data_IF_557550454619
#
_entry.id   IF_557550454619
#
_cell.length_a   1.000
_cell.length_b   1.000
_cell.length_c   1.000
_cell.angle_alpha   90.00
_cell.angle_beta   90.00
_cell.angle_gamma   90.00
#
_symmetry.space_group_name_H-M   'P 1'
#
loop_
_entity.id
_entity.type
_entity.pdbx_description
1 polymer ?
#
# COMPACT_ATOMS: atom_id res chain seq x y z
N UNK A 1 -26.61 22.88 -9.29
CA UNK A 1 -25.49 22.46 -8.56
C UNK A 1 -24.45 23.66 -8.59
N UNK A 2 -23.81 23.58 -7.51
CA UNK A 2 -23.04 24.82 -7.37
C UNK A 2 -21.83 23.88 -7.79
N UNK A 3 -20.28 24.16 -8.78
CA UNK A 3 -19.39 23.35 -8.64
C UNK A 3 -18.27 23.70 -7.45
N UNK A 4 -18.22 22.41 -6.83
CA UNK A 4 -16.95 23.19 -5.85
C UNK A 4 -15.70 23.00 -6.54
N UNK A 5 -14.90 23.98 -6.83
CA UNK A 5 -13.43 23.99 -7.38
C UNK A 5 -12.40 23.02 -6.65
N UNK A 6 -11.39 23.01 -7.48
CA UNK A 6 -10.21 22.33 -7.34
C UNK A 6 -9.58 21.91 -5.54
N UNK A 7 -10.01 21.20 -4.24
CA UNK A 7 -9.27 21.56 -3.72
C UNK A 7 -7.89 22.07 -3.11
N UNK A 8 -7.95 22.87 -2.41
CA UNK A 8 -5.84 23.26 -2.69
C UNK A 8 -5.31 22.82 -1.30
N UNK A 9 -6.12 22.20 -0.85
CA UNK A 9 -5.78 21.42 0.64
C UNK A 9 -7.08 20.22 0.96
N UNK A 10 -6.19 19.07 1.21
CA UNK A 10 -7.16 18.00 1.45
C UNK A 10 -6.73 17.21 3.18
N UNK A 11 -7.18 17.48 4.23
CA UNK A 11 -7.40 17.02 5.20
C UNK A 11 -5.75 17.97 6.07
N UNK A 12 -5.79 19.60 5.64
CA UNK A 12 -4.57 20.12 6.15
C UNK A 12 -3.41 20.19 5.37
N UNK A 13 -3.32 19.09 4.24
CA UNK A 13 -2.25 19.09 3.40
C UNK A 13 -2.53 19.63 1.99
N UNK A 14 -1.20 20.21 1.36
CA UNK A 14 -1.73 21.23 0.39
C UNK A 14 -1.25 19.94 -0.68
N UNK A 15 -2.77 20.06 -1.86
CA UNK A 15 -2.69 19.47 -2.92
C UNK A 15 -2.09 19.60 -3.95
N UNK A 16 -0.92 19.17 -4.55
CA UNK A 16 -0.23 19.61 -5.85
C UNK A 16 -1.15 18.71 -6.61
N UNK A 17 -1.14 19.75 -7.92
CA UNK A 17 -1.79 19.19 -9.59
C UNK A 17 -0.91 19.10 -10.44
N UNK A 18 -0.99 17.92 -11.09
CA UNK A 18 -0.18 18.21 -12.61
C UNK A 18 -0.95 17.73 -13.91
N UNK A 19 -0.72 17.83 -14.51
CA UNK A 19 -1.06 17.05 -15.38
C UNK A 19 -1.51 15.47 -15.36
N UNK A 20 -0.62 14.74 -14.79
CA UNK A 20 -1.19 13.37 -14.32
C UNK A 20 -1.65 13.03 -13.59
N UNK A 21 -2.57 13.99 -12.60
CA UNK A 21 -3.67 14.10 -11.68
C UNK A 21 -3.58 14.68 -10.31
N UNK A 22 -3.92 13.69 -9.36
CA UNK A 22 -3.60 14.58 -7.85
C UNK A 22 -2.57 13.87 -7.11
N UNK A 23 -1.01 14.51 -6.64
CA UNK A 23 -0.16 14.07 -5.98
C UNK A 23 -0.19 14.96 -4.41
N UNK A 24 0.01 13.53 -3.53
CA UNK A 24 0.11 13.75 -2.16
C UNK A 24 1.58 13.67 -1.86
N UNK A 25 3.07 14.35 -1.73
CA UNK A 25 3.79 13.92 -1.63
C UNK A 25 4.28 13.87 0.01
N UNK A 26 4.79 12.55 0.51
CA UNK A 26 4.99 12.33 1.75
C UNK A 26 6.18 12.82 2.32
N UNK A 27 7.29 13.72 1.50
CA UNK A 27 8.45 13.88 1.82
C UNK A 27 8.15 15.96 1.74
N UNK A 28 7.43 16.20 0.89
CA UNK A 28 6.59 17.64 1.26
C UNK A 28 5.81 17.61 2.44
N UNK A 29 4.64 16.33 2.73
CA UNK A 29 4.38 16.74 4.01
C UNK A 29 4.70 16.96 5.68
N UNK A 30 5.85 15.80 5.10
CA UNK A 30 6.99 16.14 6.69
C UNK A 30 8.05 17.34 6.82
N UNK A 31 8.58 17.96 5.09
CA UNK A 31 8.81 18.68 5.21
C UNK A 31 8.17 20.47 5.55
N UNK A 32 6.62 20.10 5.22
CA UNK A 32 5.69 21.26 5.82
C UNK A 32 5.37 21.06 7.22
N UNK A 33 5.32 20.04 7.70
CA UNK A 33 5.02 19.83 9.33
C UNK A 33 6.47 20.64 9.51
N UNK A 34 7.52 19.99 9.33
CA UNK A 34 9.04 21.11 9.74
C UNK A 34 8.99 22.57 9.95
N UNK A 35 8.57 22.65 8.44
CA UNK A 35 8.49 23.72 8.70
C UNK A 35 7.20 24.99 9.51
N UNK A 36 6.26 24.01 9.51
CA UNK A 36 5.13 24.67 10.89
C UNK A 36 5.50 24.60 12.05
N UNK A 37 6.45 23.79 12.55
CA UNK A 37 7.04 23.84 13.67
C UNK A 37 8.45 24.27 13.87
N UNK A 38 8.55 25.19 12.84
CA UNK A 38 9.92 26.69 12.89
C UNK A 38 11.21 25.76 12.97
N UNK A 39 11.09 24.19 12.63
CA UNK A 39 12.51 23.60 13.50
C UNK A 39 13.65 23.09 11.98
N UNK A 40 13.07 24.07 10.68
CA UNK A 40 13.70 23.73 9.28
C UNK A 40 15.06 23.81 9.34
N UNK A 41 15.69 24.64 10.29
CA UNK A 41 16.87 25.30 10.41
C UNK A 41 17.84 25.15 11.76
N UNK A 42 17.37 23.47 11.89
CA UNK A 42 18.59 23.01 13.56
C UNK A 42 19.93 22.19 12.88
N UNK A 43 20.87 22.66 12.93
CA UNK A 43 22.09 22.34 12.63
C UNK A 43 22.03 20.83 13.30
N UNK A 44 22.85 19.44 13.01
CA UNK A 44 23.30 18.61 13.46
C UNK A 44 24.72 19.08 14.21
N UNK A 45 24.62 18.87 15.32
CA UNK A 45 26.01 18.59 16.13
C UNK A 45 25.86 17.22 16.45
N UNK A 46 27.20 17.15 16.43
CA UNK A 46 27.46 15.00 16.32
C UNK A 46 27.47 14.30 17.48
N UNK A 47 27.65 13.03 17.34
CA UNK A 47 26.91 12.33 18.21
C UNK A 47 27.80 12.68 19.83
N UNK A 48 26.98 13.19 20.54
CA UNK A 48 27.68 12.88 22.08
C UNK A 48 26.16 13.92 22.62
N UNK A 49 25.82 13.14 23.83
CA UNK A 49 24.87 14.20 24.81
C UNK A 49 24.29 15.61 24.80
N UNK A 50 22.75 15.18 24.28
CA UNK A 50 21.70 16.31 23.78
C UNK A 50 21.28 17.02 25.66
N UNK A 51 22.35 18.22 25.56
CA UNK A 51 22.39 18.84 26.05
C UNK A 51 20.83 19.76 26.32
N UNK A 52 20.10 20.19 27.31
CA UNK A 52 18.86 20.72 27.20
C UNK A 52 18.72 21.90 27.39
N UNK A 53 19.32 22.80 26.44
CA UNK A 53 18.72 24.18 25.94
C UNK A 53 17.60 24.45 26.62
N UNK A 54 17.56 25.69 26.82
CA UNK A 54 16.14 25.94 26.99
C UNK A 54 15.61 27.06 26.02
N UNK A 55 14.54 26.63 24.91
CA UNK A 55 13.86 27.89 24.68
C UNK A 55 12.42 26.85 23.55
N UNK A 56 11.50 27.46 23.30
CA UNK A 56 10.55 27.62 24.25
C UNK A 56 9.39 26.78 24.00
N UNK A 57 8.57 26.64 25.43
CA UNK A 57 6.95 25.60 25.44
C UNK A 57 6.60 25.29 24.15
N UNK A 58 5.94 24.28 23.06
CA UNK A 58 5.29 23.81 22.44
C UNK A 58 4.03 24.06 22.91
N UNK A 59 2.48 24.82 22.65
CA UNK A 59 1.24 24.87 23.12
C UNK A 59 1.07 23.69 23.24
N UNK A 60 0.50 23.46 23.83
CA UNK A 60 -0.49 21.72 24.16
C UNK A 60 -1.53 21.79 22.83
N UNK A 61 -2.30 22.38 21.86
CA UNK A 61 -2.62 22.95 21.03
C UNK A 61 -1.96 22.66 19.79
N UNK A 62 -0.74 23.04 19.54
CA UNK A 62 -0.11 22.50 18.47
C UNK A 62 1.29 21.18 18.52
N UNK A 63 0.78 20.77 19.70
CA UNK A 63 1.47 19.63 19.80
C UNK A 63 0.34 18.49 19.50
N UNK A 64 -0.82 18.62 20.39
CA UNK A 64 -1.60 17.48 19.81
C UNK A 64 -2.60 17.05 18.69
N UNK A 65 -2.25 18.65 17.87
CA UNK A 65 -2.19 18.53 16.26
C UNK A 65 -1.28 17.69 15.71
N UNK A 66 -0.07 17.80 16.06
CA UNK A 66 0.77 17.36 15.42
C UNK A 66 0.49 15.48 15.50
N UNK A 67 0.39 15.26 16.92
CA UNK A 67 -0.18 14.14 17.16
C UNK A 67 -1.21 13.38 16.59
N UNK A 68 -2.09 14.28 16.50
CA UNK A 68 -3.19 13.47 15.85
C UNK A 68 -2.67 13.31 14.27
N UNK A 69 -1.87 14.41 13.50
CA UNK A 69 -1.29 14.30 12.29
C UNK A 69 -0.39 13.18 11.57
N UNK A 70 0.26 12.85 12.83
CA UNK A 70 1.17 11.74 12.97
C UNK A 70 0.30 10.38 13.08
N UNK A 71 -0.58 10.10 13.77
CA UNK A 71 -1.72 9.15 14.13
C UNK A 71 -1.83 8.46 12.39
N UNK A 72 -3.05 9.82 12.01
CA UNK A 72 -3.00 9.57 10.62
C UNK A 72 -2.18 8.87 9.35
N UNK A 73 -0.64 9.68 9.76
CA UNK A 73 0.43 8.85 8.96
C UNK A 73 0.63 7.27 8.99
N UNK A 74 0.52 7.08 10.31
CA UNK A 74 1.09 6.01 10.75
C UNK A 74 0.01 4.48 10.46
N UNK A 75 -0.47 5.03 9.73
CA UNK A 75 -1.95 3.88 9.64
C UNK A 75 -1.48 3.05 8.01
N UNK A 76 -0.25 3.55 7.55
CA UNK A 76 0.00 3.29 6.22
C UNK A 76 1.34 2.66 6.22
N UNK A 77 2.33 2.85 7.32
CA UNK A 77 3.29 2.62 7.63
C UNK A 77 3.98 2.27 8.79
N UNK A 78 4.51 0.69 8.82
CA UNK A 78 4.63 -0.18 9.91
C UNK A 78 5.92 0.63 10.81
N UNK A 79 6.74 1.38 10.18
CA UNK A 79 7.89 1.52 10.52
C UNK A 79 8.02 3.22 11.61
N UNK A 80 6.57 3.74 11.55
CA UNK A 80 6.70 4.56 12.32
C UNK A 80 5.55 4.84 13.52
N UNK A 81 5.03 3.49 13.18
CA UNK A 81 3.25 3.06 14.06
C UNK A 81 4.16 2.72 15.55
N UNK A 82 5.05 2.75 15.97
CA UNK A 82 6.34 2.25 17.39
C UNK A 82 6.48 4.09 17.43
N UNK A 83 6.77 4.57 17.00
CA UNK A 83 7.11 6.28 17.59
C UNK A 83 6.23 6.78 17.52
N UNK A 84 4.95 6.55 17.09
CA UNK A 84 3.25 7.63 17.54
C UNK A 84 2.49 6.51 18.47
N UNK A 85 2.81 5.39 18.46
CA UNK A 85 2.27 4.83 19.44
C UNK A 85 3.15 5.16 21.04
N UNK A 86 4.05 5.62 21.17
CA UNK A 86 5.05 6.15 22.53
C UNK A 86 4.09 7.48 22.78
N UNK A 87 4.54 8.11 20.97
CA UNK A 87 4.26 9.83 21.29
C UNK A 87 2.47 9.88 21.57
N UNK A 88 1.75 9.02 21.31
CA UNK A 88 0.56 9.04 21.61
C UNK A 88 0.18 8.67 23.27
N UNK A 89 0.98 8.10 23.82
CA UNK A 89 0.76 7.63 25.18
C UNK A 89 1.12 8.74 26.40
N UNK A 90 1.86 9.73 25.63
CA UNK A 90 2.30 11.11 26.45
C UNK A 90 1.31 11.87 26.18
N UNK A 91 0.11 12.10 25.44
CA UNK A 91 -1.31 13.18 25.19
C UNK A 91 -1.47 13.23 26.83
N UNK A 92 -1.42 12.49 27.50
CA UNK A 92 -2.19 12.93 29.00
C UNK A 92 -1.66 13.41 29.95
N UNK A 93 -0.29 13.35 29.64
CA UNK A 93 0.87 14.03 30.85
C UNK A 93 0.82 15.31 30.74
N UNK A 94 0.12 16.43 31.57
CA UNK A 94 1.07 18.09 31.65
C UNK A 94 2.22 18.19 31.86
N UNK A 95 2.78 18.38 31.42
CA UNK A 95 4.17 19.25 31.64
C UNK A 95 5.44 18.57 31.86
N UNK A 96 6.85 19.09 31.27
CA UNK A 96 7.98 18.52 31.62
C UNK A 96 9.11 17.82 30.52
N UNK A 97 8.79 17.39 29.84
CA UNK A 97 9.80 16.31 28.49
C UNK A 97 10.23 16.80 27.38
N UNK A 98 10.25 18.58 27.66
CA UNK A 98 10.82 18.75 26.04
C UNK A 98 11.85 18.24 25.72
N UNK A 99 12.74 17.15 25.92
CA UNK A 99 13.66 16.50 25.56
C UNK A 99 13.37 15.13 24.46
N UNK A 100 11.90 14.54 24.98
CA UNK A 100 11.46 13.75 24.13
C UNK A 100 11.09 14.39 22.74
N UNK A 101 10.46 15.13 22.34
CA UNK A 101 10.26 15.91 21.37
C UNK A 101 11.65 16.19 20.30
N UNK A 102 12.05 16.74 21.19
CA UNK A 102 13.83 16.51 20.42
C UNK A 102 14.29 15.59 19.50
N UNK A 103 13.69 14.55 20.31
CA UNK A 103 14.85 13.02 20.20
C UNK A 103 13.41 12.44 18.84
N UNK A 104 12.42 12.97 18.53
CA UNK A 104 11.48 12.87 18.00
C UNK A 104 11.96 13.10 16.48
N UNK A 105 12.14 14.15 16.10
CA UNK A 105 12.38 15.05 15.84
C UNK A 105 14.30 15.45 14.71
N UNK A 106 14.94 14.20 15.64
CA UNK A 106 16.19 13.84 15.57
C UNK A 106 15.97 12.34 14.75
N UNK A 107 15.35 11.51 15.15
CA UNK A 107 14.81 10.62 14.54
C UNK A 107 14.26 11.07 12.91
N UNK A 108 13.04 11.99 12.95
CA UNK A 108 12.63 11.90 11.63
C UNK A 108 13.36 12.64 10.47
N UNK A 109 14.70 13.81 11.16
CA UNK A 109 15.36 14.25 10.36
C UNK A 109 16.18 13.57 9.94
N UNK A 110 17.12 13.09 10.67
CA UNK A 110 18.29 11.68 10.28
C UNK A 110 17.86 11.00 9.05
N UNK A 111 16.67 10.20 9.53
CA UNK A 111 16.04 9.68 7.97
C UNK A 111 15.69 10.53 6.99
N UNK A 112 15.11 11.62 7.21
CA UNK A 112 15.14 12.84 5.78
C UNK A 112 16.02 13.16 5.56
N UNK A 113 17.38 13.32 5.66
CA UNK A 113 18.99 13.45 5.64
C UNK A 113 19.82 12.09 4.49
N UNK A 114 18.71 11.28 5.47
CA UNK A 114 19.03 9.54 4.53
C UNK A 114 18.06 9.39 3.91
N UNK A 115 17.12 10.40 3.27
CA UNK A 115 16.61 10.09 2.08
C UNK A 115 16.94 10.96 0.67
N UNK A 116 18.01 11.63 0.30
CA UNK A 116 18.90 12.54 -0.23
C UNK A 116 19.98 10.89 -0.85
N UNK A 117 20.36 10.38 0.35
CA UNK A 117 20.70 8.79 -0.42
C UNK A 117 19.96 7.77 -0.90
N UNK A 118 18.75 8.35 -0.75
CA UNK A 118 17.46 6.83 -0.60
C UNK A 118 16.34 7.39 -1.36
N UNK A 119 16.16 8.42 -1.82
CA UNK A 119 15.36 8.94 -2.92
C UNK A 119 15.56 7.96 -4.54
N UNK A 120 16.86 7.41 -4.39
CA UNK A 120 16.97 6.53 -6.25
C UNK A 120 17.20 5.26 -5.34
N UNK A 121 16.47 5.09 -3.95
CA UNK A 121 16.72 3.29 -3.80
C UNK A 121 15.60 3.16 -2.84
N UNK A 122 14.15 3.53 -2.98
CA UNK A 122 13.51 3.86 -2.12
C UNK A 122 12.49 2.35 -2.01
N UNK A 123 12.25 1.57 -1.86
CA UNK A 123 11.34 -0.06 -1.92
C UNK A 123 10.28 0.17 -1.37
N UNK A 124 9.42 1.28 -1.72
CA UNK A 124 7.61 1.22 -1.79
C UNK A 124 7.05 0.84 -2.77
N UNK A 125 6.00 0.08 -2.72
CA UNK A 125 4.95 -0.25 -3.77
C UNK A 125 4.39 0.82 -3.95
N UNK A 126 3.67 1.46 -5.36
CA UNK A 126 3.19 2.00 -5.91
C UNK A 126 1.74 1.87 -5.98
N UNK A 127 1.11 2.36 -5.36
CA UNK A 127 -0.78 2.26 -6.22
C UNK A 127 -0.84 2.26 -7.55
N UNK A 128 -1.09 1.34 -8.11
CA UNK A 128 -1.46 1.50 -9.49
C UNK A 128 -3.28 1.48 -9.90
N UNK A 129 -3.78 0.85 -9.40
CA UNK A 129 -5.43 0.94 -9.79
C UNK A 129 -5.91 0.49 -8.73
N UNK A 130 -7.28 0.85 -8.45
CA UNK A 130 -8.00 0.56 -7.60
C UNK A 130 -9.69 0.07 -8.17
N UNK A 131 -10.17 -0.73 -7.37
CA UNK A 131 -11.65 -1.30 -8.05
C UNK A 131 -12.08 -2.10 -6.66
N UNK A 132 -13.93 -2.86 -7.25
CA UNK A 132 -14.09 -3.62 -6.37
C UNK A 132 -15.00 -4.53 -6.49
N UNK A 133 -15.10 -5.58 -5.97
CA UNK A 133 -15.80 -6.78 -6.25
C UNK A 133 -17.70 -6.70 -5.60
N UNK A 134 -18.26 -6.97 -6.63
CA UNK A 134 -19.85 -6.77 -6.93
C UNK A 134 -20.61 -8.30 -7.00
N UNK A 135 -21.39 -8.46 -6.03
CA UNK A 135 -22.00 -10.17 -6.53
C UNK A 135 -23.61 -9.23 -6.32
N UNK A 136 -24.03 -9.79 -7.75
CA UNK A 136 -25.63 -9.51 -7.74
C UNK A 136 -26.02 -10.70 -7.26
N UNK A 137 -27.40 -10.34 -6.42
CA UNK A 137 -27.83 -11.46 -5.23
C UNK A 137 -29.19 -11.97 -5.97
N UNK A 138 -29.58 -10.51 -6.58
CA UNK A 138 -31.23 -10.42 -7.31
C UNK A 138 -31.06 -9.51 -8.78
N UNK A 139 -31.71 -10.22 -9.55
CA UNK A 139 -31.77 -9.27 -10.47
C UNK A 139 -31.78 -7.44 -10.44
N UNK A 140 -31.78 -6.86 -8.82
CA UNK A 140 -31.83 -6.00 -8.93
C UNK A 140 -31.13 -5.39 -7.77
N UNK A 141 -30.17 -6.32 -6.99
CA UNK A 141 -30.00 -5.48 -5.98
C UNK A 141 -28.13 -6.47 -5.99
N UNK A 142 -27.69 -5.64 -5.89
CA UNK A 142 -25.95 -5.47 -5.90
C UNK A 142 -25.19 -5.66 -4.83
N UNK A 143 -24.44 -6.64 -4.32
CA UNK A 143 -23.47 -5.89 -2.81
C UNK A 143 -22.15 -6.12 -3.21
N UNK A 144 -21.71 -4.90 -2.90
CA UNK A 144 -20.36 -4.64 -2.79
C UNK A 144 -19.27 -5.68 -1.98
N UNK A 145 -18.65 -7.00 -2.14
CA UNK A 145 -18.27 -7.57 -1.66
C UNK A 145 -16.97 -7.00 -0.66
N UNK A 146 -16.10 -6.76 -1.16
CA UNK A 146 -14.72 -5.78 -1.44
C UNK A 146 -14.69 -5.18 -2.04
N UNK A 147 -13.76 -3.92 -2.03
CA UNK A 147 -13.14 -2.77 -2.62
C UNK A 147 -11.64 -3.25 -2.58
N UNK A 148 -10.58 -3.23 -3.98
CA UNK A 148 -9.28 -3.38 -3.66
C UNK A 148 -8.51 -2.18 -3.97
N UNK A 149 -7.13 -2.42 -3.54
CA UNK A 149 -5.88 -1.86 -3.70
C UNK A 149 -4.97 -2.54 -5.05
N UNK A 150 -4.50 -2.23 -6.38
CA UNK A 150 -3.39 -3.10 -6.98
C UNK A 150 -1.97 -2.07 -6.62
N UNK A 151 -0.67 -2.78 -6.06
CA UNK A 151 0.18 -2.17 -5.79
C UNK A 151 1.73 -2.79 -6.25
N UNK A 152 2.66 -2.03 -7.17
CA UNK A 152 3.56 -2.81 -7.56
C UNK A 152 5.04 -1.98 -6.93
N UNK A 153 5.93 -2.66 -6.62
CA UNK A 153 6.98 -2.19 -6.46
C UNK A 153 7.94 -1.79 -8.08
N UNK A 154 8.06 -0.39 -8.38
CA UNK A 154 8.69 0.09 -9.59
C UNK A 154 9.76 -0.58 -9.70
N UNK A 155 10.97 -0.89 -9.08
CA UNK A 155 12.34 -0.98 -9.33
C UNK A 155 12.29 -3.12 -9.76
N UNK A 156 11.25 -4.02 -9.15
CA UNK A 156 11.39 -4.96 -10.19
C UNK A 156 10.32 -4.93 -11.22
N UNK A 157 9.57 -4.28 -11.12
CA UNK A 157 8.59 -3.85 -12.60
C UNK A 157 9.99 -3.49 -14.02
N UNK A 158 10.53 -2.29 -13.20
CA UNK A 158 11.65 -2.04 -14.17
C UNK A 158 12.73 -3.15 -14.63
N UNK A 159 13.05 -3.62 -13.78
CA UNK A 159 13.94 -4.80 -13.64
C UNK A 159 13.75 -5.56 -14.50
N UNK A 160 12.52 -6.52 -14.52
CA UNK A 160 11.86 -7.23 -15.21
C UNK A 160 11.42 -7.33 -16.76
N UNK A 161 10.91 -5.74 -16.89
CA UNK A 161 10.20 -5.66 -17.61
C UNK A 161 10.32 -3.95 -18.89
N UNK A 162 11.64 -3.49 -17.66
CA UNK A 162 12.28 -2.11 -18.65
C UNK A 162 12.96 -2.27 -19.90
N UNK A 163 13.52 -3.77 -19.81
CA UNK A 163 14.43 -3.83 -20.97
C UNK A 163 13.86 -4.27 -22.39
N UNK A 164 12.20 -4.90 -21.83
CA UNK A 164 11.35 -5.11 -23.08
C UNK A 164 10.57 -3.86 -23.57
N UNK A 165 10.34 -3.31 -22.77
CA UNK A 165 8.93 -2.65 -23.26
C UNK A 165 9.08 -1.17 -22.75
N UNK A 166 10.43 -0.58 -22.06
CA UNK A 166 10.37 0.80 -22.02
C UNK A 166 10.44 1.73 -23.22
N UNK A 167 10.60 1.68 -24.68
CA UNK A 167 10.88 1.98 -25.81
C UNK A 167 9.11 2.50 -26.09
N UNK A 168 8.44 1.46 -25.70
CA UNK A 168 7.04 1.27 -25.98
C UNK A 168 5.99 2.59 -25.32
N UNK A 169 5.20 3.03 -26.04
CA UNK A 169 4.18 4.22 -25.09
C UNK A 169 3.26 3.28 -24.23
N UNK A 170 2.77 4.20 -23.71
CA UNK A 170 1.89 3.50 -22.54
C UNK A 170 0.78 3.29 -23.05
N UNK A 171 0.34 3.75 -23.75
CA UNK A 171 -1.33 3.32 -24.83
C UNK A 171 -1.22 2.32 -25.28
N UNK A 172 0.14 2.09 -25.92
CA UNK A 172 -0.08 0.77 -27.32
C UNK A 172 0.07 -0.31 -26.36
N UNK A 173 1.70 -0.11 -25.11
CA UNK A 173 1.80 -1.52 -24.16
C UNK A 173 0.41 -1.71 -23.52
N UNK A 174 -0.68 -1.30 -22.75
CA UNK A 174 -1.79 -1.01 -22.34
C UNK A 174 -2.51 -2.06 -22.99
N UNK A 175 -2.77 -2.40 -24.50
CA UNK A 175 -3.57 -2.94 -25.25
C UNK A 175 -2.65 -4.14 -25.76
N UNK A 176 -1.19 -4.12 -24.86
CA UNK A 176 -0.85 -5.25 -25.48
C UNK A 176 -1.10 -6.87 -24.49
N UNK A 177 -1.55 -7.79 -25.57
CA UNK A 177 -1.69 -9.06 -24.19
C UNK A 177 -1.00 -9.52 -23.57
N UNK A 178 0.83 -9.69 -24.19
CA UNK A 178 2.12 -10.32 -24.30
C UNK A 178 1.98 -9.39 -22.85
N UNK A 179 2.31 -8.53 -22.82
CA UNK A 179 2.67 -7.54 -21.29
C UNK A 179 1.53 -8.13 -20.32
N UNK A 180 0.30 -8.20 -20.27
CA UNK A 180 -0.32 -8.85 -18.97
C UNK A 180 0.32 -10.07 -18.56
N UNK A 181 0.55 -11.12 -19.83
CA UNK A 181 0.89 -12.26 -19.41
C UNK A 181 2.74 -12.29 -18.94
N UNK A 182 3.44 -11.48 -19.08
CA UNK A 182 4.67 -11.20 -18.69
C UNK A 182 4.81 -10.46 -17.32
N UNK A 183 3.87 -9.73 -17.25
CA UNK A 183 3.74 -8.72 -16.13
C UNK A 183 3.01 -9.81 -14.75
N UNK A 184 2.32 -11.17 -15.04
CA UNK A 184 1.85 -11.93 -14.44
C UNK A 184 3.12 -13.04 -14.26
N UNK A 185 4.20 -13.60 -15.12
CA UNK A 185 4.76 -14.31 -15.34
C UNK A 185 6.38 -14.03 -14.77
N UNK A 186 6.82 -13.04 -14.13
CA UNK A 186 7.89 -12.28 -13.78
C UNK A 186 7.48 -12.22 -12.62
N UNK A 187 9.18 -12.03 -11.74
CA UNK A 187 8.90 -12.22 -10.31
C UNK A 187 8.98 -10.81 -9.89
N UNK A 188 8.08 -9.99 -9.97
CA UNK A 188 7.69 -8.90 -9.61
C UNK A 188 6.86 -8.74 -8.21
N UNK A 189 7.02 -8.30 -7.18
CA UNK A 189 6.65 -7.86 -5.79
C UNK A 189 5.64 -6.66 -6.54
N UNK A 190 4.30 -7.91 -5.83
CA UNK A 190 2.64 -6.99 -5.80
C UNK A 190 2.17 -7.21 -5.27
N UNK A 191 1.34 -6.42 -4.96
CA UNK A 191 0.21 -6.19 -3.67
C UNK A 191 -0.66 -5.85 -3.71
N UNK A 192 -1.93 -7.15 -3.69
CA UNK A 192 -3.66 -6.52 -3.13
C UNK A 192 -3.90 -6.43 -1.97
N UNK A 193 -4.55 -5.34 -2.04
CA UNK A 193 -5.15 -5.19 -0.47
C UNK A 193 -6.20 -4.92 -0.60
N UNK A 194 -7.09 -5.99 0.02
CA UNK A 194 -8.66 -5.97 -0.11
C UNK A 194 -9.19 -4.92 1.44
N UNK A 195 -10.17 -4.45 1.19
CA UNK A 195 -10.93 -4.10 2.75
C UNK A 195 -11.98 -4.78 2.18
N UNK A 196 -12.52 -5.18 3.36
CA UNK A 196 -14.42 -5.65 3.21
C UNK A 196 -15.08 -5.37 3.19
N UNK A 197 -16.24 -5.21 2.67
CA UNK A 197 -17.14 -4.29 2.00
C UNK A 197 -18.76 -4.65 2.70
N UNK A 198 -18.66 -6.36 3.18
CA UNK A 198 -20.22 -6.96 3.27
C UNK A 198 -19.99 -7.20 4.64
N UNK A 199 -21.44 -7.40 5.20
CA UNK A 199 -20.88 -7.65 7.18
C UNK A 199 -21.66 -9.06 6.94
N UNK A 200 -21.23 -9.55 7.88
CA UNK A 200 -21.57 -11.32 8.13
C UNK A 200 -20.75 -12.12 7.63
N UNK A 201 -20.01 -11.79 6.77
CA UNK A 201 -18.98 -12.51 5.45
C UNK A 201 -17.65 -13.79 6.75
N UNK A 202 -17.98 -14.92 6.82
CA UNK A 202 -17.34 -15.80 7.13
C UNK A 202 -15.72 -15.99 6.45
N UNK A 203 -14.91 -16.53 7.15
CA UNK A 203 -13.84 -16.46 6.38
C UNK A 203 -13.86 -17.77 5.80
N UNK A 204 -14.88 -19.04 6.43
CA UNK A 204 -14.69 -20.14 5.52
C UNK A 204 -15.28 -19.69 3.72
N UNK A 205 -16.33 -18.70 3.95
CA UNK A 205 -16.61 -18.09 2.59
C UNK A 205 -16.01 -17.79 2.44
N UNK A 206 -14.87 -17.02 2.62
CA UNK A 206 -13.86 -16.14 1.60
C UNK A 206 -12.98 -17.20 1.27
N UNK A 207 -12.65 -18.52 2.43
CA UNK A 207 -11.24 -19.67 1.78
C UNK A 207 -12.17 -20.44 0.46
N UNK A 208 -13.40 -20.50 0.20
CA UNK A 208 -14.10 -21.21 -0.25
C UNK A 208 -14.14 -20.50 -1.79
N UNK A 209 -14.39 -19.18 -1.84
CA UNK A 209 -14.53 -18.10 -3.16
C UNK A 209 -13.13 -18.12 -3.63
N UNK A 210 -11.64 -18.01 -3.16
CA UNK A 210 -10.28 -17.86 -3.35
C UNK A 210 -10.31 -19.62 -4.04
N UNK A 211 -10.54 -20.61 -3.08
CA UNK A 211 -10.19 -22.02 -3.64
C UNK A 211 -10.85 -22.05 -5.03
N UNK A 212 -12.38 -21.82 -5.11
CA UNK A 212 -12.97 -22.04 -6.27
C UNK A 212 -11.92 -21.12 -7.61
N UNK A 213 -11.81 -20.24 -7.63
CA UNK A 213 -11.07 -19.00 -8.41
C UNK A 213 -9.91 -19.46 -8.50
N UNK A 214 -8.90 -19.95 -7.58
CA UNK A 214 -7.80 -20.40 -7.74
C UNK A 214 -7.63 -21.47 -8.37
N UNK A 215 -8.20 -22.65 -8.16
CA UNK A 215 -8.60 -23.97 -8.98
C UNK A 215 -8.52 -23.89 -10.30
N UNK A 216 -10.27 -23.13 -11.09
CA UNK A 216 -10.12 -22.90 -11.78
C UNK A 216 -9.11 -22.35 -13.02
N UNK A 217 -8.25 -21.45 -12.55
CA UNK A 217 -7.13 -20.49 -13.27
C UNK A 217 -5.97 -21.85 -13.05
N UNK A 218 -5.67 -22.21 -12.34
CA UNK A 218 -4.24 -23.07 -11.87
C UNK A 218 -4.84 -24.55 -12.71
N UNK A 219 -5.98 -24.91 -13.19
CA UNK A 219 -6.38 -26.49 -13.87
C UNK A 219 -6.35 -24.86 -16.03
N UNK A 220 -6.33 -24.18 -16.00
CA UNK A 220 -6.11 -23.54 -17.03
C UNK A 220 -4.69 -23.88 -17.82
N UNK A 221 -3.71 -23.15 -16.78
CA UNK A 221 -2.58 -22.91 -16.52
C UNK A 221 -1.36 -24.27 -16.76
N UNK A 222 -1.82 -25.08 -15.94
CA UNK A 222 -1.16 -26.55 -16.15
C UNK A 222 -2.69 -27.79 -15.44
N UNK A 223 -2.72 -28.58 -16.35
CA UNK A 223 -4.02 -29.84 -16.60
C UNK A 223 -3.38 -30.69 -15.44
N UNK A 224 -2.20 -30.82 -15.11
CA UNK A 224 -1.68 -31.64 -14.45
C UNK A 224 -1.29 -31.22 -13.04
N UNK A 225 -1.74 -30.45 -12.42
CA UNK A 225 -2.07 -29.40 -11.28
C UNK A 225 -2.28 -30.30 -10.07
N UNK A 226 -1.47 -30.43 -8.87
CA UNK A 226 -2.39 -31.16 -7.65
C UNK A 226 -2.28 -30.51 -6.69
N UNK A 227 -2.95 -29.43 -7.50
CA UNK A 227 -3.37 -28.46 -6.08
C UNK A 227 -3.15 -28.18 -4.50
N UNK A 228 -1.76 -28.43 -3.90
CA UNK A 228 -1.29 -29.11 -3.09
C UNK A 228 -0.77 -27.26 -2.33
N UNK A 229 -0.71 -26.31 -3.68
CA UNK A 229 -0.75 -25.00 -3.31
C UNK A 229 -1.89 -24.30 -2.20
N UNK A 230 -2.91 -24.65 -3.05
CA UNK A 230 -4.34 -24.15 -2.86
C UNK A 230 -4.45 -24.85 -1.33
N UNK A 231 -4.30 -26.11 -1.02
CA UNK A 231 -4.59 -26.69 0.09
C UNK A 231 -3.99 -26.37 1.08
N UNK A 232 -2.75 -26.22 1.01
CA UNK A 232 -1.73 -25.62 2.03
C UNK A 232 -2.31 -23.96 2.22
N UNK A 233 -2.76 -23.14 1.16
CA UNK A 233 -3.14 -21.64 1.04
C UNK A 233 -4.41 -21.51 1.99
N UNK A 234 -5.91 -22.58 1.91
CA UNK A 234 -6.72 -22.88 2.26
C UNK A 234 -6.59 -23.20 4.01
N UNK A 235 -5.71 -23.68 4.22
CA UNK A 235 -5.18 -24.23 5.48
C UNK A 235 -5.15 -23.22 6.64
N UNK A 236 -4.67 -21.69 5.80
CA UNK A 236 -4.15 -20.65 6.97
C UNK A 236 -5.49 -19.83 7.49
N UNK A 237 -6.65 -20.26 6.32
CA UNK A 237 -7.64 -19.92 6.80
C UNK A 237 -8.73 -20.40 7.87
N UNK A 238 -8.44 -20.62 9.27
CA UNK A 238 -9.33 -21.25 10.61
C UNK A 238 -10.36 -20.48 10.74
N UNK A 239 -11.69 -21.09 11.09
CA UNK A 239 -12.44 -21.04 11.56
C UNK A 239 -12.89 -19.76 12.47
N UNK A 240 -11.56 -19.18 12.73
CA UNK A 240 -12.01 -18.34 14.15
C UNK A 240 -11.63 -17.03 13.88
N UNK A 241 -11.20 -16.90 12.52
CA UNK A 241 -10.29 -15.29 12.37
C UNK A 241 -11.78 -14.39 12.06
N UNK A 242 -11.67 -13.47 13.07
CA UNK A 242 -12.85 -12.40 12.75
C UNK A 242 -12.83 -11.30 11.23
N UNK A 243 -14.06 -11.59 10.40
CA UNK A 243 -14.04 -10.60 9.52
C UNK A 243 -15.22 -9.73 9.75
N UNK A 244 -14.34 -8.56 10.32
CA UNK A 244 -15.86 -7.30 10.44
C UNK A 244 -15.64 -6.32 9.43
N UNK A 245 -16.86 -5.57 9.11
CA UNK A 245 -16.52 -4.77 8.04
C UNK A 245 -15.33 -3.72 7.85
N UNK A 246 -14.54 -3.46 7.02
CA UNK A 246 -13.54 -2.35 7.26
C UNK A 246 -12.25 -3.50 7.22
N UNK A 247 -12.06 -5.28 7.67
CA UNK A 247 -11.07 -5.85 7.65
C UNK A 247 -10.07 -5.86 6.26
N UNK A 248 -8.94 -5.40 6.98
CA UNK A 248 -8.16 -5.22 5.48
C UNK A 248 -7.19 -6.68 5.35
N UNK A 249 -7.49 -7.44 4.00
CA UNK A 249 -6.42 -8.40 3.48
C UNK A 249 -5.66 -7.72 3.00
N UNK A 250 -4.25 -8.32 3.35
CA UNK A 250 -3.10 -7.95 2.11
C UNK A 250 -2.49 -9.09 1.35
N UNK A 251 -2.69 -9.71 0.03
CA UNK A 251 -1.88 -10.90 -0.75
C UNK A 251 -0.61 -10.14 -1.09
N UNK A 252 0.53 -10.93 -0.97
CA UNK A 252 1.53 -9.96 -1.54
C UNK A 252 2.28 -10.96 -2.14
N UNK A 253 3.09 -11.34 -3.64
CA UNK A 253 3.76 -11.53 -4.10
C UNK A 253 4.91 -11.42 -4.06
N UNK A 254 6.01 -11.99 -3.38
CA UNK A 254 7.34 -11.83 -3.35
C UNK A 254 8.08 -11.79 -4.37
N UNK A 255 9.77 -11.91 -4.66
CA UNK A 255 10.09 -12.18 -5.66
C UNK A 255 10.79 -13.41 -5.71
N UNK A 256 10.91 -13.72 -4.54
CA UNK A 256 10.87 -15.41 -4.40
C UNK A 256 9.99 -16.44 -5.10
N UNK A 257 8.72 -15.75 -5.53
CA UNK A 257 7.80 -16.40 -5.76
C UNK A 257 6.45 -17.27 -4.26
N UNK A 258 6.75 -16.68 -3.44
CA UNK A 258 5.61 -17.00 -2.31
C UNK A 258 4.68 -15.75 -2.34
N UNK A 259 3.58 -16.67 -2.06
CA UNK A 259 2.30 -16.06 -1.52
C UNK A 259 1.81 -15.49 -0.24
N UNK A 260 2.38 -14.40 0.21
CA UNK A 260 2.14 -14.16 1.34
C UNK A 260 0.83 -13.72 2.01
N UNK A 261 0.23 -13.64 2.88
CA UNK A 261 -1.20 -13.49 3.73
C UNK A 261 -1.51 -12.92 4.91
N UNK A 262 -1.72 -11.38 4.72
CA UNK A 262 -1.75 -10.34 5.88
C UNK A 262 -3.46 -10.56 6.40
N UNK A 263 -4.12 -10.69 7.65
CA UNK A 263 -5.24 -9.93 7.99
C UNK A 263 -4.80 -8.94 8.84
N UNK A 264 -5.38 -7.55 9.26
CA UNK A 264 -5.42 -6.76 10.08
C UNK A 264 -3.69 -6.38 9.79
N UNK A 265 -2.87 -6.40 9.34
CA UNK A 265 -1.68 -6.54 9.52
C UNK A 265 -0.68 -7.55 9.41
N UNK A 266 -1.35 -8.70 10.52
CA UNK A 266 -0.54 -9.92 10.98
C UNK A 266 -0.45 -10.94 9.79
N UNK A 267 0.52 -11.58 9.21
CA UNK A 267 1.03 -12.61 8.45
C UNK A 267 0.54 -13.65 9.13
N UNK A 268 -0.66 -14.37 8.16
CA UNK A 268 -1.58 -15.91 8.62
C UNK A 268 -0.75 -16.93 7.93
N UNK A 269 -0.03 -16.41 6.83
CA UNK A 269 0.27 -17.38 6.15
C UNK A 269 1.25 -17.11 5.16
N UNK A 270 2.28 -18.27 4.25
CA UNK A 270 2.86 -18.10 2.95
C UNK A 270 2.79 -19.00 2.17
N UNK A 271 2.66 -19.55 1.44
CA UNK A 271 2.80 -20.41 0.33
C UNK A 271 4.35 -19.83 -0.51
N UNK A 272 4.65 -20.72 -1.01
CA UNK A 272 5.97 -21.52 -2.09
C UNK A 272 5.48 -21.74 -3.29
N UNK A 273 5.00 -20.72 -4.26
CA UNK A 273 4.40 -21.61 -5.22
C UNK A 273 4.25 -19.99 -6.53
N UNK A 274 4.97 -20.49 -7.75
CA UNK A 274 5.04 -19.28 -8.62
C UNK A 274 3.44 -18.84 -9.54
N UNK A 275 2.73 -21.07 -9.25
CA UNK A 275 1.58 -20.80 -10.11
C UNK A 275 0.85 -20.30 -9.27
N UNK A 276 0.69 -20.36 -7.56
CA UNK A 276 -0.25 -19.74 -7.22
C UNK A 276 -0.23 -18.72 -7.06
N UNK A 277 1.27 -17.78 -7.03
CA UNK A 277 0.90 -16.65 -7.12
C UNK A 277 0.54 -15.92 -8.75
N UNK A 278 0.82 -16.83 -9.82
CA UNK A 278 0.07 -16.24 -10.96
C UNK A 278 -1.23 -16.43 -11.23
N UNK A 279 -1.70 -17.33 -10.95
CA UNK A 279 -2.90 -17.61 -10.54
C UNK A 279 -4.08 -16.55 -9.70
N UNK A 280 -3.31 -16.16 -8.62
CA UNK A 280 -3.84 -15.14 -7.54
C UNK A 280 -3.97 -13.90 -8.47
N UNK A 281 -2.91 -13.40 -9.15
CA UNK A 281 -2.92 -11.78 -9.54
C UNK A 281 -3.29 -11.71 -10.62
N UNK A 282 -3.70 -13.11 -11.52
CA UNK A 282 -4.68 -13.64 -12.81
C UNK A 282 -5.57 -13.10 -12.25
N UNK A 283 -6.46 -13.11 -11.00
CA UNK A 283 -7.93 -12.45 -10.93
C UNK A 283 -8.23 -11.48 -11.07
N UNK A 284 -7.08 -10.33 -11.14
CA UNK A 284 -7.35 -8.72 -11.65
C UNK A 284 -6.57 -8.56 -12.52
N UNK A 285 -5.42 -8.77 -13.10
CA UNK A 285 -4.89 -8.36 -14.52
C UNK A 285 -4.67 -9.25 -15.49
N UNK A 286 -5.38 -10.74 -15.47
CA UNK A 286 -5.79 -11.94 -16.40
C UNK A 286 -6.57 -11.39 -17.50
N UNK A 287 -6.99 -12.75 -18.38
CA UNK A 287 -7.93 -12.47 -19.07
C UNK A 287 -9.20 -12.38 -18.80
N UNK A 288 -9.69 -12.82 -17.13
CA UNK A 288 -10.86 -12.63 -17.07
C UNK A 288 -10.47 -11.97 -15.06
N UNK A 289 -10.53 -10.45 -15.40
CA UNK A 289 -10.25 -9.82 -14.11
C UNK A 289 -11.80 -9.49 -13.62
N UNK A 290 -11.09 -9.25 -12.16
CA UNK A 290 -12.36 -8.66 -11.63
C UNK A 290 -13.30 -7.37 -11.71
N UNK A 291 -12.60 -6.58 -12.85
CA UNK A 291 -13.00 -5.05 -13.33
C UNK A 291 -12.16 -4.85 -14.53
N UNK A 292 -12.55 -4.95 -15.50
CA UNK A 292 -11.88 -4.43 -17.15
C UNK A 292 -11.37 -3.03 -17.16
N UNK A 293 -12.14 -2.29 -16.20
CA UNK A 293 -11.77 -1.13 -15.83
C UNK A 293 -10.49 -1.03 -15.39
N UNK A 294 -10.56 -1.33 -14.05
CA UNK A 294 -9.37 -1.52 -13.28
C UNK A 294 -7.85 -1.96 -14.21
N UNK A 295 -8.41 -3.33 -14.72
CA UNK A 295 -7.92 -3.97 -15.35
C UNK A 295 -6.53 -2.83 -15.87
N UNK A 296 -7.27 -2.33 -17.25
CA UNK A 296 -7.04 -0.68 -18.07
C UNK A 296 -5.62 0.13 -17.06
N UNK A 297 -6.77 -0.01 -16.26
CA UNK A 297 -6.10 1.59 -15.39
C UNK A 297 -4.62 0.63 -14.56
N UNK A 298 -4.32 -0.07 -13.99
CA UNK A 298 -3.54 -1.31 -13.58
C UNK A 298 -2.38 -1.13 -14.79
N UNK A 299 -2.64 -1.74 -15.80
CA UNK A 299 -1.92 -1.22 -16.96
C UNK A 299 -1.64 -0.27 -17.59
N UNK A 300 -2.27 0.81 -17.55
CA UNK A 300 -1.78 1.77 -18.27
C UNK A 300 -0.40 2.38 -17.05
N UNK A 301 -0.90 2.57 -15.44
CA UNK A 301 0.08 3.06 -14.79
C UNK A 301 1.04 2.14 -14.41
N UNK A 302 1.43 0.94 -14.89
CA UNK A 302 2.55 0.02 -15.12
C UNK A 302 3.50 0.34 -16.28
N UNK A 303 2.32 0.70 -17.43
CA UNK A 303 3.72 1.01 -18.42
C UNK A 303 4.26 2.71 -18.23
N UNK A 304 3.46 3.38 -17.94
CA UNK A 304 3.72 4.56 -17.39
C UNK A 304 4.92 4.79 -16.73
N UNK A 305 5.19 3.55 -15.23
CA UNK A 305 6.57 3.45 -14.89
C UNK A 305 7.36 2.64 -15.62
N UNK A 306 7.01 1.61 -15.92
CA UNK A 306 8.07 1.03 -17.22
C UNK A 306 8.63 2.04 -18.17
N UNK A 307 8.00 2.60 -18.77
CA UNK A 307 8.78 3.73 -19.24
C UNK A 307 9.40 5.16 -18.87
N UNK A 308 10.03 4.86 -17.64
CA UNK A 308 10.75 5.77 -16.84
C UNK A 308 11.94 4.89 -16.34
N UNK A 309 11.79 3.52 -16.61
CA UNK A 309 13.09 2.78 -16.51
C UNK A 309 13.70 3.32 -17.90
#
# INVERSE_FOLDING_TARGET
MKELGKPNYFLGIKVAYSKQGIFISQRKYVLDLLKEIGKLGCKTLGNHRIGCEENPTIEKSKYQRLVGKSIYFSHNRSDIVYVVSVVSQFMRVQEKDCCLGKKILYVSRRKSSNMEDQETKCGCSVLVGTGSRTMTIVKIKSLKVYAFGFYIHPYSLCEKLGPKYASISADELNNRHDFYKDLLREDINMTIRLVVNCRGMKINSVKDAFEKSLRARLLKTNPSTDFNCITTFGSYFTENIPIPLGTVIEFKRTVDGRLITKISGNQIGSVHSKDLCRAFFDMYIGDVPVCEQTKKEIGMNAANIIRRC
#
